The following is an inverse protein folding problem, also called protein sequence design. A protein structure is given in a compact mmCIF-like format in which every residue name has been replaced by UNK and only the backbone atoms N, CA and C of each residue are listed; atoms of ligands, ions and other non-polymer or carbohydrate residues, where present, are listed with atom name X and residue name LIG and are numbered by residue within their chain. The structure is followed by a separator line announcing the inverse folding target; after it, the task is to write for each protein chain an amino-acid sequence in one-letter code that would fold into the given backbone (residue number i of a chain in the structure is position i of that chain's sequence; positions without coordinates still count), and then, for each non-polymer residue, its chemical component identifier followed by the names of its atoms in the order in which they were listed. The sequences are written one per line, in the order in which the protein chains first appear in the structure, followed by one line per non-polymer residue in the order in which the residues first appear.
data_IF_699694597364
#
_entry.id   IF_699694597364
#
_cell.length_a   1.000
_cell.length_b   1.000
_cell.length_c   1.000
_cell.angle_alpha   90.00
_cell.angle_beta   90.00
_cell.angle_gamma   90.00
#
_symmetry.space_group_name_H-M   'P 1'
#
loop_
_entity.id
_entity.type
_entity.pdbx_description
1 polymer ?
#
# COMPACT_ATOMS: atom_id res chain seq x y z
N UNK A 1 -6.49 -22.12 -3.03
CA UNK A 1 -7.33 -21.09 -3.41
C UNK A 1 -8.67 -20.64 -1.98
N UNK A 2 -8.46 -19.74 -1.57
CA UNK A 2 -9.37 -20.00 -0.31
C UNK A 2 -10.93 -18.59 -0.85
N UNK A 3 -11.98 -19.22 -1.11
CA UNK A 3 -13.23 -18.57 -1.50
C UNK A 3 -13.07 -16.81 -0.84
N UNK A 4 -13.59 -16.04 -1.82
CA UNK A 4 -13.83 -14.83 -0.64
C UNK A 4 -13.90 -14.32 0.54
N UNK A 5 -15.33 -15.46 0.81
CA UNK A 5 -15.71 -15.83 1.93
C UNK A 5 -14.93 -15.72 3.25
N UNK A 6 -13.74 -16.73 2.96
CA UNK A 6 -12.57 -17.06 4.17
C UNK A 6 -11.48 -15.49 4.18
N UNK A 7 -11.72 -14.93 3.29
CA UNK A 7 -10.47 -13.96 2.99
C UNK A 7 -11.41 -12.16 3.92
N UNK A 8 -12.81 -12.52 3.78
CA UNK A 8 -13.52 -11.91 4.60
C UNK A 8 -13.98 -11.68 6.24
N UNK A 9 -13.75 -13.15 6.26
CA UNK A 9 -13.88 -13.92 7.81
C UNK A 9 -12.32 -13.38 8.47
N UNK A 10 -11.00 -14.01 7.68
CA UNK A 10 -10.14 -13.52 8.06
C UNK A 10 -9.79 -11.91 8.51
N UNK A 11 -10.44 -10.68 7.78
CA UNK A 11 -10.25 -9.12 7.36
C UNK A 11 -11.35 -8.88 8.95
N UNK A 12 -12.42 -9.84 8.75
CA UNK A 12 -13.24 -9.86 9.94
C UNK A 12 -12.58 -9.74 11.56
N UNK A 13 -12.04 -10.81 11.35
CA UNK A 13 -11.42 -11.50 12.76
C UNK A 13 -10.34 -10.36 13.13
N UNK A 14 -9.16 -9.98 12.22
CA UNK A 14 -8.43 -8.75 12.17
C UNK A 14 -8.82 -7.83 12.98
N UNK A 15 -9.97 -7.30 12.25
CA UNK A 15 -10.76 -5.81 12.88
C UNK A 15 -11.11 -6.00 14.30
N UNK A 16 -11.55 -6.75 14.57
CA UNK A 16 -11.93 -7.39 16.00
C UNK A 16 -11.00 -7.34 16.85
N UNK A 17 -9.50 -7.99 16.27
CA UNK A 17 -8.48 -8.26 17.04
C UNK A 17 -7.78 -6.78 17.47
N UNK A 18 -8.00 -6.09 16.40
CA UNK A 18 -7.53 -4.72 16.46
C UNK A 18 -7.99 -3.38 17.27
N UNK A 19 -9.09 -3.98 17.29
CA UNK A 19 -10.33 -3.48 18.69
C UNK A 19 -10.01 -3.49 20.09
N UNK A 20 -9.39 -4.56 20.32
CA UNK A 20 -9.40 -5.29 21.46
C UNK A 20 -7.66 -4.29 22.65
N UNK A 21 -7.04 -3.55 21.97
CA UNK A 21 -6.35 -2.75 22.86
C UNK A 21 -5.96 -1.53 23.56
N UNK A 22 -7.58 -1.23 23.16
CA UNK A 22 -8.32 -0.35 24.45
C UNK A 22 -9.27 -0.50 25.76
N UNK A 23 -8.62 -2.05 26.27
CA UNK A 23 -9.53 -2.22 27.27
C UNK A 23 -8.24 -2.30 28.33
N UNK A 24 -6.99 -2.03 28.28
CA UNK A 24 -6.34 -2.11 29.42
C UNK A 24 -6.73 -0.81 30.48
N UNK A 25 -7.70 -0.11 30.17
CA UNK A 25 -7.69 1.24 30.86
C UNK A 25 -9.08 1.10 32.12
N UNK A 26 -10.01 -0.25 32.23
CA UNK A 26 -11.08 -0.06 32.98
C UNK A 26 -11.12 -1.50 33.89
N UNK A 27 -10.11 -1.83 33.88
CA UNK A 27 -10.10 -2.95 34.89
C UNK A 27 -9.04 -2.63 36.32
N UNK A 28 -9.42 -1.86 36.88
CA UNK A 28 -8.81 -1.33 37.91
C UNK A 28 -9.49 -1.76 39.45
N UNK A 29 -8.98 -2.90 40.11
CA UNK A 29 -9.38 -3.14 41.35
C UNK A 29 -10.30 -4.30 41.39
N UNK A 30 -9.65 -5.34 42.13
CA UNK A 30 -10.12 -6.42 42.74
C UNK A 30 -9.04 -7.66 42.62
N UNK A 31 -8.89 -8.18 43.73
CA UNK A 31 -7.92 -9.24 44.56
C UNK A 31 -8.59 -10.13 44.66
N UNK A 32 -8.26 -11.38 43.81
CA UNK A 32 -8.36 -12.66 44.16
C UNK A 32 -7.63 -13.51 43.09
N UNK A 33 -6.68 -14.90 43.33
CA UNK A 33 -5.97 -15.51 42.35
C UNK A 33 -7.26 -16.35 41.98
N UNK A 34 -6.85 -16.67 40.44
CA UNK A 34 -6.49 -17.70 39.81
C UNK A 34 -5.12 -17.91 38.25
N UNK A 35 -4.13 -18.69 38.37
CA UNK A 35 -3.41 -18.67 37.18
C UNK A 35 -3.76 -19.47 36.21
N UNK A 36 -4.61 -19.03 35.11
CA UNK A 36 -4.75 -19.18 33.97
C UNK A 36 -5.34 -18.40 32.63
N UNK A 37 -4.90 -17.38 32.62
CA UNK A 37 -5.91 -16.48 31.36
C UNK A 37 -4.48 -16.01 30.64
N UNK A 38 -4.62 -16.75 29.57
CA UNK A 38 -3.69 -16.44 28.22
C UNK A 38 -3.57 -17.39 26.74
N UNK A 39 -2.71 -18.64 28.16
CA UNK A 39 -2.54 -19.81 27.20
C UNK A 39 -3.74 -20.66 26.57
N UNK A 40 -4.85 -20.86 27.12
CA UNK A 40 -6.07 -21.11 26.65
C UNK A 40 -6.38 -20.58 25.39
N UNK A 41 -6.23 -19.86 24.83
CA UNK A 41 -6.96 -18.48 23.63
C UNK A 41 -6.33 -19.47 22.63
N UNK A 42 -4.50 -19.39 22.94
CA UNK A 42 -4.03 -19.30 21.42
C UNK A 42 -4.14 -21.00 21.01
N UNK A 43 -4.20 -21.90 22.11
CA UNK A 43 -4.30 -23.56 21.83
C UNK A 43 -5.25 -24.06 21.08
N UNK A 44 -6.95 -23.10 21.59
CA UNK A 44 -8.02 -23.38 20.69
C UNK A 44 -8.27 -22.78 19.62
N UNK A 45 -7.36 -21.58 18.79
CA UNK A 45 -7.33 -20.95 17.77
C UNK A 45 -6.55 -21.85 16.36
N UNK A 46 -5.31 -22.84 17.45
CA UNK A 46 -4.04 -23.76 16.80
C UNK A 46 -4.62 -25.01 16.35
N UNK A 47 -5.43 -25.67 17.29
CA UNK A 47 -6.13 -26.98 17.40
C UNK A 47 -6.59 -27.77 16.80
N UNK A 48 -7.89 -26.63 16.03
CA UNK A 48 -8.66 -26.58 14.84
C UNK A 48 -8.24 -26.69 13.24
N UNK A 49 -7.20 -26.91 13.07
CA UNK A 49 -6.53 -26.65 12.15
C UNK A 49 -6.09 -28.12 11.35
N UNK A 50 -5.62 -29.24 11.95
CA UNK A 50 -4.99 -30.26 11.77
C UNK A 50 -5.87 -31.52 12.01
N UNK A 51 -7.10 -31.41 12.40
CA UNK A 51 -7.99 -32.91 12.30
C UNK A 51 -9.38 -32.41 11.29
N UNK A 52 -9.61 -33.45 10.50
CA UNK A 52 -10.54 -34.30 10.02
C UNK A 52 -12.09 -33.26 9.65
N UNK A 53 -12.64 -33.71 8.60
CA UNK A 53 -13.94 -33.32 8.16
C UNK A 53 -15.33 -33.09 8.99
N UNK A 54 -15.04 -31.41 9.38
CA UNK A 54 -16.38 -30.78 9.77
C UNK A 54 -16.72 -29.67 9.38
N UNK A 55 -17.49 -29.02 8.85
CA UNK A 55 -17.73 -27.43 8.26
C UNK A 55 -17.95 -26.68 9.34
N UNK A 56 -17.80 -25.32 8.32
CA UNK A 56 -17.72 -24.07 8.83
C UNK A 56 -19.04 -23.73 10.50
N UNK A 57 -19.98 -24.60 10.47
CA UNK A 57 -20.67 -24.64 11.07
C UNK A 57 -20.32 -24.56 12.81
N UNK A 58 -19.27 -25.51 12.64
CA UNK A 58 -18.49 -25.99 14.06
C UNK A 58 -17.69 -24.74 14.59
N UNK A 59 -17.13 -23.95 14.03
CA UNK A 59 -16.07 -23.28 13.67
C UNK A 59 -16.75 -21.80 14.79
N UNK A 60 -17.73 -21.49 14.15
CA UNK A 60 -19.16 -20.29 14.90
C UNK A 60 -19.80 -20.63 16.27
N UNK A 61 -20.23 -21.68 16.05
CA UNK A 61 -20.62 -22.56 17.04
C UNK A 61 -20.04 -22.56 18.43
N UNK A 62 -18.73 -22.45 18.35
CA UNK A 62 -17.63 -22.94 19.61
C UNK A 62 -17.52 -21.56 20.13
N UNK A 63 -16.97 -20.64 18.97
CA UNK A 63 -16.91 -18.78 19.28
C UNK A 63 -18.28 -18.52 20.08
N UNK A 64 -19.11 -18.83 19.64
CA UNK A 64 -20.11 -17.68 20.06
C UNK A 64 -21.22 -18.94 21.30
N UNK A 65 -20.92 -19.93 21.18
CA UNK A 65 -22.12 -20.71 22.09
C UNK A 65 -21.44 -21.50 23.15
N UNK A 66 -21.27 -20.90 24.44
CA UNK A 66 -20.54 -22.10 25.37
C UNK A 66 -20.58 -21.05 26.95
N UNK A 67 -20.99 -21.12 27.66
CA UNK A 67 -20.70 -20.45 29.58
C UNK A 67 -19.56 -19.71 29.11
N UNK A 68 -18.91 -19.49 28.64
CA UNK A 68 -17.47 -18.76 28.99
C UNK A 68 -16.97 -18.24 27.63
N UNK A 69 -17.77 -18.22 26.82
CA UNK A 69 -16.93 -17.52 25.10
C UNK A 69 -17.10 -15.92 25.25
N UNK A 70 -16.83 -15.50 24.14
CA UNK A 70 -16.69 -13.93 24.35
C UNK A 70 -17.91 -13.43 24.10
N UNK A 71 -19.39 -14.10 24.03
CA UNK A 71 -20.70 -13.89 23.98
C UNK A 71 -21.07 -13.19 25.64
N UNK A 72 -20.20 -13.97 26.20
CA UNK A 72 -20.72 -13.89 27.97
C UNK A 72 -19.75 -13.13 28.69
N UNK A 73 -18.85 -12.81 27.69
CA UNK A 73 -18.45 -11.74 28.55
C UNK A 73 -18.77 -9.98 28.13
N UNK A 74 -19.19 -10.20 26.80
CA UNK A 74 -20.26 -8.76 26.97
C UNK A 74 -21.92 -8.39 27.37
N UNK A 75 -22.30 -9.51 28.02
CA UNK A 75 -23.38 -9.43 28.53
C UNK A 75 -23.13 -8.76 30.22
N UNK A 76 -21.85 -9.11 30.75
CA UNK A 76 -21.25 -8.92 31.52
C UNK A 76 -21.13 -7.16 31.84
N UNK A 77 -20.60 -6.35 31.08
CA UNK A 77 -20.15 -5.77 30.96
C UNK A 77 -21.14 -4.24 30.69
N UNK A 78 -22.55 -4.83 29.44
CA UNK A 78 -23.31 -3.68 29.66
C UNK A 78 -24.81 -4.01 30.26
N UNK A 79 -24.61 -3.23 32.10
CA UNK A 79 -25.90 -3.51 32.49
C UNK A 79 -26.92 -2.09 31.94
N UNK A 80 -27.93 -2.69 31.44
CA UNK A 80 -29.59 -2.51 31.32
C UNK A 80 -30.39 -3.01 30.28
N UNK A 81 -31.32 -2.76 30.59
CA UNK A 81 -32.68 -3.33 29.61
C UNK A 81 -33.07 -1.79 28.67
N UNK A 82 -32.49 -2.49 27.76
CA UNK A 82 -32.04 -1.80 26.07
C UNK A 82 -31.03 -2.17 25.16
N UNK A 83 -30.43 -2.87 25.58
CA UNK A 83 -28.92 -2.92 25.05
C UNK A 83 -28.72 -4.56 23.97
N UNK A 84 -28.37 -4.07 22.86
CA UNK A 84 -28.33 -5.55 21.98
C UNK A 84 -28.93 -5.87 21.21
N UNK A 85 -30.48 -5.89 21.36
CA UNK A 85 -31.60 -6.07 20.61
C UNK A 85 -31.87 -5.04 19.29
N UNK A 86 -31.99 -3.77 19.69
CA UNK A 86 -31.98 -2.97 18.35
C UNK A 86 -31.01 -3.19 17.62
N UNK A 87 -29.98 -3.35 18.49
CA UNK A 87 -28.33 -2.98 17.40
C UNK A 87 -28.13 -4.36 16.65
N UNK A 88 -28.60 -5.60 17.43
CA UNK A 88 -28.54 -6.73 16.02
C UNK A 88 -29.62 -6.49 15.02
N UNK A 89 -30.77 -6.28 15.01
CA UNK A 89 -31.43 -5.31 13.96
C UNK A 89 -31.36 -5.06 12.75
N UNK A 90 -30.37 -3.70 13.43
CA UNK A 90 -29.86 -2.92 12.16
C UNK A 90 -28.58 -3.55 11.64
N UNK A 91 -28.16 -4.73 12.18
CA UNK A 91 -27.13 -5.64 11.88
C UNK A 91 -27.72 -6.91 11.04
N UNK A 92 -28.45 -7.61 10.82
CA UNK A 92 -28.99 -8.62 10.67
C UNK A 92 -30.23 -8.60 9.22
N UNK A 93 -29.81 -7.39 8.39
CA UNK A 93 -29.79 -7.67 7.02
C UNK A 93 -28.80 -8.37 6.42
N UNK A 94 -28.09 -9.11 6.25
CA UNK A 94 -27.05 -9.51 5.27
C UNK A 94 -27.13 -10.48 4.00
N UNK A 95 -27.59 -9.96 3.16
CA UNK A 95 -28.27 -10.72 1.74
C UNK A 95 -27.93 -10.05 0.50
N UNK A 96 -28.60 -8.82 0.43
CA UNK A 96 -28.85 -8.15 -0.79
C UNK A 96 -28.28 -7.06 -1.39
N UNK A 97 -27.37 -6.23 -0.20
CA UNK A 97 -26.56 -5.50 -0.39
C UNK A 97 -25.09 -6.08 -0.92
N UNK A 98 -24.72 -6.89 -0.40
CA UNK A 98 -23.31 -7.55 -0.55
C UNK A 98 -23.47 -8.62 -2.26
N UNK A 99 -24.47 -8.67 -2.34
CA UNK A 99 -24.82 -9.65 -3.23
C UNK A 99 -24.73 -8.45 -4.86
N UNK A 100 -25.78 -7.51 -4.51
CA UNK A 100 -25.51 -6.70 -5.62
C UNK A 100 -24.28 -5.63 -5.90
N UNK A 101 -23.71 -5.43 -4.70
CA UNK A 101 -22.19 -4.44 -4.75
C UNK A 101 -21.47 -5.74 -5.50
N UNK A 102 -21.05 -7.00 -5.35
CA UNK A 102 -20.44 -8.58 -5.98
C UNK A 102 -21.21 -7.81 -7.50
N UNK A 103 -21.94 -8.02 -7.82
CA UNK A 103 -22.80 -8.04 -9.09
C UNK A 103 -21.89 -6.93 -9.58
N UNK A 104 -22.26 -5.83 -8.67
CA UNK A 104 -21.69 -4.04 -9.82
C UNK A 104 -20.36 -4.35 -9.85
N UNK A 105 -19.19 -4.78 -8.55
CA UNK A 105 -17.88 -5.04 -9.13
C UNK A 105 -17.49 -5.99 -9.90
N UNK A 106 -18.21 -7.14 -10.40
CA UNK A 106 -17.78 -7.81 -11.55
C UNK A 106 -18.41 -7.42 -12.88
N UNK A 107 -19.13 -6.62 -12.98
CA UNK A 107 -19.64 -5.89 -14.12
C UNK A 107 -18.82 -4.55 -14.23
N UNK A 108 -18.04 -4.61 -13.24
CA UNK A 108 -17.00 -3.48 -13.41
C UNK A 108 -15.70 -3.37 -14.30
N UNK A 109 -15.27 -4.74 -13.42
CA UNK A 109 -14.07 -5.47 -13.66
C UNK A 109 -14.46 -6.19 -15.59
N UNK A 110 -15.58 -6.42 -15.98
CA UNK A 110 -15.78 -6.96 -17.25
C UNK A 110 -15.84 -5.72 -18.33
N UNK A 111 -16.17 -4.84 -18.16
CA UNK A 111 -16.34 -3.37 -18.75
C UNK A 111 -15.11 -2.91 -18.41
N UNK A 112 -14.54 -3.64 -18.06
CA UNK A 112 -13.13 -2.97 -18.02
C UNK A 112 -12.08 -3.21 -19.10
N UNK A 113 -12.31 -4.76 -19.11
CA UNK A 113 -11.53 -6.19 -20.30
C UNK A 113 -11.98 -5.64 -21.70
N UNK A 114 -13.73 -5.89 -21.65
CA UNK A 114 -13.80 -4.97 -22.94
C UNK A 114 -13.30 -4.10 -23.70
N UNK A 115 -13.62 -2.78 -22.98
CA UNK A 115 -12.66 -1.55 -22.91
C UNK A 115 -11.53 -1.87 -23.30
N UNK A 116 -10.03 -2.41 -22.67
CA UNK A 116 -9.28 -2.84 -22.52
C UNK A 116 -8.67 -3.38 -24.13
N UNK A 117 -9.14 -4.43 -24.15
CA UNK A 117 -9.37 -5.30 -25.10
C UNK A 117 -9.74 -5.04 -26.28
N UNK A 118 -10.37 -4.37 -26.50
CA UNK A 118 -11.01 -3.69 -27.84
C UNK A 118 -10.23 -1.89 -28.32
N UNK A 119 -9.34 -1.56 -27.32
CA UNK A 119 -7.83 -0.56 -27.64
C UNK A 119 -7.04 -1.19 -28.26
N UNK A 120 -6.93 -2.39 -27.53
CA UNK A 120 -5.83 -3.48 -28.15
C UNK A 120 -4.40 -2.42 -27.59
N UNK A 121 -3.67 -2.88 -27.84
CA UNK A 121 -2.00 -2.82 -27.60
C UNK A 121 -1.59 -1.07 -28.24
N UNK A 122 -1.86 -1.47 -29.74
CA UNK A 122 -2.07 -0.03 -30.46
C UNK A 122 -2.49 1.22 -29.84
N UNK A 123 -3.69 1.11 -29.53
CA UNK A 123 -5.13 2.09 -28.97
C UNK A 123 -4.13 2.57 -27.76
N UNK A 124 -4.11 1.48 -26.73
CA UNK A 124 -3.26 1.96 -25.38
C UNK A 124 -1.66 2.61 -25.76
N UNK A 125 -1.17 1.74 -26.58
CA UNK A 125 0.04 2.56 -26.82
C UNK A 125 -0.03 4.50 -27.19
N UNK A 126 -1.54 4.41 -27.85
CA UNK A 126 -1.91 6.14 -28.85
C UNK A 126 -2.05 6.44 -27.57
N UNK A 127 -2.67 5.88 -26.51
CA UNK A 127 -3.43 7.16 -25.42
C UNK A 127 -2.08 7.13 -24.67
N UNK A 128 -1.24 6.26 -24.07
CA UNK A 128 0.14 6.74 -23.27
C UNK A 128 1.36 7.70 -24.14
N UNK A 129 1.49 7.33 -25.88
CA UNK A 129 2.45 9.17 -26.63
C UNK A 129 0.89 10.64 -26.70
N UNK A 130 -0.03 10.02 -26.11
CA UNK A 130 -1.09 11.88 -26.06
C UNK A 130 -0.43 12.01 -24.47
N UNK A 131 -0.65 10.89 -23.51
CA UNK A 131 -0.32 12.05 -22.37
C UNK A 131 0.97 12.06 -22.42
N UNK A 132 2.08 11.88 -22.73
CA UNK A 132 3.16 12.11 -22.82
C UNK A 132 3.45 13.10 -23.77
N UNK A 133 2.86 13.47 -24.54
CA UNK A 133 2.61 15.17 -25.10
C UNK A 133 2.14 15.91 -24.66
N UNK A 134 1.03 15.47 -23.58
CA UNK A 134 0.58 16.38 -22.60
C UNK A 134 1.27 17.46 -22.19
N UNK A 135 1.58 18.70 -22.50
CA UNK A 135 2.12 19.69 -21.39
C UNK A 135 1.26 20.27 -20.73
N UNK A 136 1.23 20.65 -19.49
CA UNK A 136 0.75 21.27 -18.51
C UNK A 136 1.55 22.61 -18.17
N UNK A 137 1.17 23.88 -19.12
CA UNK A 137 2.08 24.88 -18.36
C UNK A 137 1.71 26.00 -17.11
N UNK A 138 0.26 25.15 -16.65
CA UNK A 138 -0.16 25.52 -15.03
C UNK A 138 1.21 25.46 -13.68
N UNK A 139 2.13 23.88 -14.21
CA UNK A 139 3.41 23.42 -12.96
C UNK A 139 4.16 24.26 -12.97
N UNK A 140 4.71 23.91 -11.77
CA UNK A 140 5.59 24.90 -11.17
C UNK A 140 6.79 24.22 -10.58
N UNK A 141 7.97 24.57 -10.92
CA UNK A 141 8.73 23.62 -10.46
C UNK A 141 10.11 24.69 -9.62
N UNK A 142 9.94 25.67 -9.45
CA UNK A 142 10.80 26.65 -9.05
C UNK A 142 12.14 25.95 -7.82
N UNK A 143 11.46 25.57 -6.53
CA UNK A 143 11.88 24.78 -5.84
C UNK A 143 12.94 24.07 -6.38
N UNK A 144 12.56 22.75 -6.75
CA UNK A 144 12.98 22.10 -7.83
C UNK A 144 14.61 22.90 -8.92
N UNK A 145 14.11 23.68 -9.49
CA UNK A 145 15.05 24.49 -10.33
C UNK A 145 16.35 25.11 -8.97
N UNK A 146 15.85 25.54 -7.74
CA UNK A 146 16.84 25.82 -6.94
C UNK A 146 17.75 25.11 -6.13
N UNK A 147 17.15 23.81 -6.43
CA UNK A 147 17.83 22.62 -5.36
C UNK A 147 18.33 21.73 -6.60
N UNK A 148 18.44 22.09 -7.88
CA UNK A 148 19.76 20.88 -8.93
C UNK A 148 20.45 19.75 -8.21
N UNK A 149 21.04 20.19 -7.20
CA UNK A 149 22.26 19.49 -6.20
C UNK A 149 21.69 18.48 -5.95
N UNK A 150 20.46 18.34 -5.44
CA UNK A 150 19.57 17.69 -4.62
C UNK A 150 19.03 16.71 -5.30
N UNK A 151 19.17 16.85 -6.89
CA UNK A 151 17.99 15.82 -7.94
C UNK A 151 18.53 15.01 -8.50
N UNK A 152 17.91 13.78 -8.82
CA UNK A 152 19.49 12.71 -9.02
C UNK A 152 19.33 12.84 -10.43
N UNK A 153 18.13 13.38 -11.26
CA UNK A 153 17.77 13.80 -12.64
C UNK A 153 17.29 14.77 -12.82
N UNK A 154 17.77 15.77 -13.64
CA UNK A 154 18.11 16.62 -14.04
C UNK A 154 16.49 17.21 -15.25
N UNK A 155 16.52 16.29 -15.55
CA UNK A 155 14.86 16.41 -16.47
C UNK A 155 13.57 15.37 -15.61
N UNK A 156 13.56 14.89 -14.63
CA UNK A 156 12.57 14.71 -13.72
C UNK A 156 12.20 15.75 -12.94
N UNK A 157 11.33 16.58 -12.90
CA UNK A 157 10.85 17.27 -12.71
C UNK A 157 10.04 17.25 -10.98
N UNK A 158 10.46 18.37 -10.59
CA UNK A 158 9.28 18.00 -9.02
C UNK A 158 8.38 19.43 -8.81
N UNK A 159 7.15 19.21 -8.56
CA UNK A 159 6.05 20.36 -8.79
C UNK A 159 6.25 20.65 -7.28
N UNK A 160 6.44 22.22 -7.36
CA UNK A 160 5.69 23.16 -5.92
C UNK A 160 4.45 22.60 -5.12
N UNK A 161 3.72 22.36 -5.93
CA UNK A 161 2.29 22.61 -5.20
C UNK A 161 1.71 21.68 -4.46
N UNK A 162 2.70 20.57 -4.80
CA UNK A 162 2.63 19.52 -4.45
C UNK A 162 3.65 18.32 -3.67
N UNK A 163 4.96 19.29 -3.74
CA UNK A 163 6.15 18.39 -3.36
C UNK A 163 5.86 18.51 -1.30
N UNK A 164 6.62 17.53 -0.71
CA UNK A 164 6.98 17.48 0.32
C UNK A 164 7.93 18.59 0.97
N UNK A 165 7.56 19.31 2.21
CA UNK A 165 8.49 20.27 2.79
C UNK A 165 8.97 20.14 4.12
N UNK A 166 10.26 20.11 3.92
CA UNK A 166 10.81 19.57 5.42
C UNK A 166 11.39 20.85 6.48
N UNK A 167 10.62 20.16 7.89
CA UNK A 167 10.11 21.16 8.80
C UNK A 167 11.19 20.88 10.07
N UNK A 168 11.21 19.98 9.88
CA UNK A 168 12.27 19.69 11.36
C UNK A 168 13.50 19.64 10.78
N UNK A 169 14.23 20.92 11.41
CA UNK A 169 15.48 21.35 11.74
C UNK A 169 15.64 22.05 10.18
N UNK A 170 14.93 22.73 9.67
CA UNK A 170 14.93 23.36 8.27
C UNK A 170 15.71 24.62 7.95
N UNK A 171 16.17 25.06 9.48
CA UNK A 171 16.54 26.11 8.84
C UNK A 171 18.11 26.32 8.61
N UNK A 172 18.85 24.96 9.69
CA UNK A 172 19.84 24.07 9.34
C UNK A 172 20.23 23.45 7.45
N UNK A 173 19.15 22.87 7.11
CA UNK A 173 19.28 21.41 6.04
C UNK A 173 18.44 22.01 4.87
N UNK A 174 17.61 22.98 5.17
CA UNK A 174 16.44 23.91 4.11
C UNK A 174 15.69 22.70 4.31
N UNK A 175 14.32 23.19 3.27
CA UNK A 175 13.17 22.67 3.20
C UNK A 175 12.65 21.64 2.08
N UNK A 176 13.42 21.65 1.29
CA UNK A 176 13.60 20.52 -0.18
C UNK A 176 14.23 19.08 -0.02
N UNK A 177 13.44 18.68 -0.48
CA UNK A 177 13.43 17.06 -0.71
C UNK A 177 12.83 16.87 -2.21
N UNK A 178 13.23 15.82 -3.17
CA UNK A 178 12.38 15.57 -4.30
C UNK A 178 11.14 14.46 -3.97
N UNK A 179 10.31 14.85 -3.52
CA UNK A 179 9.37 14.48 -3.52
C UNK A 179 7.84 14.89 -3.47
N UNK A 180 6.60 14.24 -3.83
CA UNK A 180 5.65 15.14 -4.04
C UNK A 180 4.62 13.92 -3.08
N UNK A 181 3.92 14.87 -2.50
CA UNK A 181 2.51 13.70 -1.78
C UNK A 181 1.76 13.56 -3.01
N UNK A 182 0.77 11.97 -2.94
CA UNK A 182 -0.04 11.84 -4.03
C UNK A 182 -1.17 11.48 -3.27
N UNK A 183 -2.05 12.14 -3.16
CA UNK A 183 -3.63 12.07 -2.63
C UNK A 183 -4.15 12.01 -2.92
N UNK A 184 -5.51 11.57 -2.53
CA UNK A 184 -7.25 11.46 -3.41
C UNK A 184 -8.11 10.66 -2.72
N UNK A 185 -9.33 10.63 -3.01
CA UNK A 185 -10.50 10.12 -2.13
C UNK A 185 -10.16 8.30 -2.73
N UNK A 186 -9.35 7.96 -3.71
CA UNK A 186 -9.04 7.35 -3.92
C UNK A 186 -7.64 6.42 -3.93
N UNK A 187 -7.03 6.69 -2.81
CA UNK A 187 -6.06 6.04 -1.61
C UNK A 187 -7.07 5.90 -0.33
N UNK A 188 -6.21 4.80 -0.02
CA UNK A 188 -6.85 4.39 1.60
C UNK A 188 -5.88 4.72 2.48
N UNK A 189 -4.66 5.32 1.94
CA UNK A 189 -3.71 5.97 3.06
C UNK A 189 -2.53 7.28 1.80
N UNK A 190 -1.97 8.17 2.55
CA UNK A 190 -1.39 8.75 1.96
C UNK A 190 0.06 8.42 1.31
N UNK A 191 0.31 8.58 -0.18
CA UNK A 191 1.58 7.93 -0.61
C UNK A 191 2.36 9.63 -1.15
N UNK A 192 3.75 8.84 -0.81
CA UNK A 192 4.56 9.80 -1.28
C UNK A 192 5.97 9.53 -2.17
N UNK A 193 5.64 10.16 -3.22
CA UNK A 193 6.22 9.34 -4.46
C UNK A 193 7.69 10.05 -4.49
N UNK A 194 9.14 9.75 -4.01
CA UNK A 194 10.16 10.61 -4.32
C UNK A 194 11.13 9.74 -5.04
N UNK A 195 12.45 10.00 -5.40
CA UNK A 195 13.17 9.48 -5.90
C UNK A 195 13.79 8.79 -4.88
N UNK A 196 15.10 7.97 -5.34
CA UNK A 196 16.06 6.83 -4.78
C UNK A 196 16.82 7.95 -3.79
N UNK A 197 17.06 7.84 -2.70
CA UNK A 197 18.06 8.99 -2.03
C UNK A 197 19.37 8.98 -2.55
N UNK A 198 20.18 10.04 -2.53
CA UNK A 198 21.73 10.24 -3.16
C UNK A 198 22.20 10.38 -1.52
N UNK A 199 23.94 10.28 -1.97
CA UNK A 199 24.59 9.89 -0.45
C UNK A 199 24.21 11.02 0.42
N UNK A 200 24.16 12.68 -0.32
CA UNK A 200 24.14 13.69 1.01
C UNK A 200 22.45 14.31 1.17
N UNK A 201 21.52 12.85 0.52
CA UNK A 201 20.02 13.26 0.25
C UNK A 201 19.58 12.29 1.68
N UNK A 202 20.30 11.46 2.19
CA UNK A 202 19.81 10.92 3.10
C UNK A 202 18.98 11.33 4.41
N UNK A 203 19.83 11.79 5.10
CA UNK A 203 19.14 12.67 6.29
C UNK A 203 17.63 13.68 5.89
N UNK A 204 17.87 13.84 4.89
CA UNK A 204 16.60 14.46 4.28
C UNK A 204 15.58 13.81 4.09
N UNK A 205 16.08 12.65 3.44
CA UNK A 205 15.01 11.24 3.39
C UNK A 205 14.01 10.60 4.71
N UNK A 206 15.20 10.93 5.67
CA UNK A 206 14.72 10.24 7.17
C UNK A 206 14.06 11.60 8.14
N UNK A 207 14.18 12.42 7.55
CA UNK A 207 13.88 13.60 8.14
C UNK A 207 12.23 13.95 7.23
N UNK A 208 12.31 13.53 6.00
CA UNK A 208 10.61 13.30 5.53
C UNK A 208 10.08 12.04 6.27
N UNK A 209 10.51 10.52 6.48
CA UNK A 209 10.04 9.76 7.06
C UNK A 209 9.26 9.81 8.35
N UNK A 210 10.09 10.42 9.25
CA UNK A 210 9.45 10.86 10.41
C UNK A 210 8.81 11.93 10.24
N UNK A 211 9.01 13.20 9.98
CA UNK A 211 8.45 13.93 9.61
C UNK A 211 6.45 13.80 9.28
N UNK A 212 6.94 12.94 8.22
CA UNK A 212 5.23 12.07 7.62
C UNK A 212 4.69 11.06 8.41
N UNK A 213 5.44 10.43 9.53
CA UNK A 213 5.18 9.28 10.17
C UNK A 213 4.53 8.35 9.04
N UNK A 214 5.79 7.87 8.52
CA UNK A 214 5.26 6.70 7.73
C UNK A 214 5.77 5.75 8.30
N UNK A 215 4.86 4.74 8.02
CA UNK A 215 4.81 3.83 8.50
C UNK A 215 5.47 2.57 7.67
N UNK A 216 5.56 2.52 6.63
CA UNK A 216 6.16 2.07 5.43
C UNK A 216 6.74 2.60 4.57
N UNK A 217 8.19 1.96 3.63
CA UNK A 217 8.58 2.16 2.59
C UNK A 217 8.59 1.43 1.69
N UNK A 218 7.87 1.89 0.39
CA UNK A 218 8.22 0.74 -1.14
C UNK A 218 9.80 1.15 -1.79
N UNK A 219 10.62 0.02 -1.86
CA UNK A 219 11.67 0.52 -2.72
C UNK A 219 11.43 -0.26 -3.40
N UNK A 220 11.70 -0.25 -4.97
CA UNK A 220 10.85 -0.69 -6.24
C UNK A 220 12.10 -1.07 -7.24
N UNK A 221 13.45 -0.51 -6.50
CA UNK A 221 14.65 -0.93 -7.42
C UNK A 221 15.72 -1.08 -6.57
N UNK A 222 16.95 -1.90 -7.26
CA UNK A 222 18.42 -2.62 -6.42
C UNK A 222 18.87 -0.93 -6.70
N UNK A 223 19.79 -1.17 -5.33
CA UNK A 223 21.11 0.17 -5.58
C UNK A 223 21.43 0.24 -6.87
N UNK A 224 21.85 -0.77 -7.12
CA UNK A 224 22.62 -1.26 -8.51
C UNK A 224 21.96 -2.02 -9.67
N UNK A 225 22.08 -1.51 -10.67
CA UNK A 225 20.89 -2.04 -11.65
C UNK A 225 21.81 -2.01 -12.85
N UNK A 226 22.08 -3.53 -13.82
CA UNK A 226 23.15 -3.21 -15.21
C UNK A 226 24.16 -2.64 -15.17
N UNK A 227 24.91 -2.52 -13.62
CA UNK A 227 25.98 -2.19 -13.30
C UNK A 227 26.49 -0.26 -13.31
N UNK A 228 25.12 0.24 -13.30
CA UNK A 228 24.30 2.07 -13.28
C UNK A 228 23.98 2.12 -11.46
N UNK A 229 24.42 3.12 -10.44
CA UNK A 229 23.00 2.98 -9.55
C UNK A 229 21.99 4.19 -9.61
N UNK A 230 20.90 3.18 -9.48
CA UNK A 230 19.93 3.44 -9.01
C UNK A 230 19.45 4.04 -7.77
N UNK A 231 20.21 3.70 -6.73
CA UNK A 231 19.97 4.57 -5.55
C UNK A 231 20.43 4.35 -4.34
N UNK A 232 20.53 4.44 -3.50
CA UNK A 232 21.96 4.25 -2.20
C UNK A 232 21.04 3.32 -0.98
N UNK A 233 22.49 2.42 -0.60
CA UNK A 233 21.68 2.31 0.55
C UNK A 233 21.51 3.23 1.61
N UNK A 234 20.20 3.50 2.15
CA UNK A 234 20.38 4.04 3.62
C UNK A 234 19.49 3.98 4.69
N UNK A 235 19.71 2.59 4.87
CA UNK A 235 19.54 2.07 6.26
C UNK A 235 20.59 0.98 6.37
N UNK A 236 20.54 0.75 7.86
CA UNK A 236 21.85 0.60 8.83
C UNK A 236 21.79 -1.06 8.49
N UNK A 237 22.78 -1.75 8.55
CA UNK A 237 22.60 -3.38 8.46
C UNK A 237 22.39 -4.39 9.64
N UNK A 238 21.75 -5.20 9.89
CA UNK A 238 21.28 -6.05 10.63
C UNK A 238 21.46 -5.68 12.27
N UNK A 239 20.69 -5.52 12.66
CA UNK A 239 21.10 -4.89 14.74
C UNK A 239 22.16 -3.95 14.10
N UNK A 240 22.59 -3.49 13.46
CA UNK A 240 23.38 -1.85 13.67
C UNK A 240 22.30 -0.91 13.64
N UNK A 241 23.06 0.55 13.91
CA UNK A 241 21.88 1.90 13.99
C UNK A 241 22.64 2.79 13.55
N UNK A 242 22.66 3.84 12.99
CA UNK A 242 23.30 4.94 12.32
C UNK A 242 22.50 6.20 12.24
N UNK A 243 23.06 7.23 12.33
CA UNK A 243 22.17 8.78 12.92
C UNK A 243 22.70 9.65 11.60
N UNK A 244 21.46 10.51 11.35
CA UNK A 244 21.88 11.43 10.18
C UNK A 244 21.03 12.50 10.53
N UNK A 245 21.94 13.13 10.86
CA UNK A 245 21.29 14.83 11.63
C UNK A 245 20.89 14.65 13.15
N UNK A 246 19.30 15.21 13.32
CA UNK A 246 18.27 14.88 14.17
C UNK A 246 17.65 13.40 14.17
N UNK A 247 18.07 12.41 13.20
CA UNK A 247 17.48 10.98 12.90
C UNK A 247 17.83 10.17 12.81
N UNK A 248 17.74 9.29 13.95
CA UNK A 248 18.55 8.20 14.46
C UNK A 248 17.66 6.55 13.52
N UNK A 249 18.39 5.70 13.20
CA UNK A 249 17.81 4.89 12.63
C UNK A 249 17.89 3.27 13.29
N UNK A 250 17.49 2.48 14.13
CA UNK A 250 17.91 1.20 14.01
C UNK A 250 17.46 0.15 13.36
N UNK A 251 18.09 -0.96 12.74
CA UNK A 251 17.79 -1.91 11.92
C UNK A 251 17.40 -3.08 12.90
N UNK A 252 15.84 -3.74 13.35
CA UNK A 252 15.80 -4.46 14.38
C UNK A 252 15.92 -5.49 13.53
N UNK A 253 15.85 -6.01 12.94
CA UNK A 253 15.83 -7.16 12.10
C UNK A 253 15.10 -7.46 10.47
N UNK A 254 15.69 -8.36 9.78
CA UNK A 254 15.18 -8.41 8.26
C UNK A 254 13.47 -9.78 8.27
N UNK A 255 13.47 -9.99 7.43
CA UNK A 255 12.44 -10.76 7.13
C UNK A 255 12.62 -11.29 5.66
N UNK A 256 12.40 -12.03 5.26
CA UNK A 256 12.68 -12.47 3.93
C UNK A 256 11.59 -13.71 3.84
N UNK A 257 10.00 -13.39 2.76
CA UNK A 257 9.32 -14.02 2.80
C UNK A 257 9.04 -14.28 1.44
N UNK A 258 8.19 -13.44 0.76
CA UNK A 258 7.70 -12.90 -0.41
C UNK A 258 8.57 -11.71 -0.83
N UNK A 259 8.17 -10.90 0.44
CA UNK A 259 9.61 -9.71 -0.19
C UNK A 259 10.39 -9.79 0.93
N UNK A 260 11.30 -9.32 0.35
CA UNK A 260 12.50 -8.21 1.57
C UNK A 260 11.96 -7.17 2.65
N UNK A 261 11.95 -7.75 3.77
CA UNK A 261 11.33 -6.76 4.61
C UNK A 261 12.75 -6.58 5.85
N UNK A 262 12.76 -5.07 6.07
CA UNK A 262 13.67 -4.39 6.81
C UNK A 262 12.70 -4.05 7.96
N UNK A 263 12.71 -4.36 8.85
CA UNK A 263 12.31 -3.53 10.57
C UNK A 263 13.14 -2.59 11.02
N UNK A 264 12.53 -1.34 10.88
CA UNK A 264 13.49 0.15 11.67
C UNK A 264 12.39 0.72 12.67
N UNK A 265 13.40 0.86 13.51
CA UNK A 265 12.90 1.91 14.29
C UNK A 265 13.78 3.73 14.38
N UNK A 266 12.79 4.04 14.28
CA UNK A 266 13.59 5.59 13.73
C UNK A 266 13.01 6.40 14.95
N UNK A 267 13.80 7.19 15.36
CA UNK A 267 13.79 8.22 16.79
C UNK A 267 14.67 9.54 16.29
N UNK A 268 13.72 10.33 16.91
CA UNK A 268 14.19 11.83 16.55
C UNK A 268 15.28 12.36 17.64
N UNK A 269 16.46 12.55 17.57
CA UNK A 269 17.02 13.34 17.76
C UNK A 269 16.77 15.04 18.44
N UNK A 270 16.90 15.62 19.53
CA UNK A 270 16.50 16.94 19.43
C UNK A 270 17.42 17.89 19.82
N UNK A 271 18.77 17.24 19.89
CA UNK A 271 20.13 18.13 20.27
C UNK A 271 19.92 18.64 19.01
N UNK A 272 20.37 20.55 19.18
CA UNK A 272 20.63 21.01 18.20
C UNK A 272 19.75 21.44 17.01
N UNK A 273 18.29 21.12 17.35
CA UNK A 273 17.16 21.25 16.28
C UNK A 273 16.35 22.51 17.33
N UNK A 274 16.78 23.39 16.98
CA UNK A 274 15.29 24.91 17.35
C UNK A 274 14.18 23.97 17.70
N UNK A 275 13.29 24.52 18.63
CA UNK A 275 12.50 23.98 19.30
C UNK A 275 11.04 24.43 18.70
N UNK A 276 11.18 25.43 18.06
CA UNK A 276 10.03 25.69 16.91
C UNK A 276 9.99 24.84 15.41
N UNK A 277 11.05 23.53 15.54
CA UNK A 277 11.39 23.02 13.87
C UNK A 277 11.98 21.74 14.86
N UNK A 278 11.06 21.29 16.09
CA UNK A 278 11.25 20.19 16.66
C UNK A 278 9.81 19.63 15.94
N UNK A 279 9.37 18.17 15.84
CA UNK A 279 8.17 17.24 15.47
C UNK A 279 7.82 17.47 16.74
N UNK A 280 6.11 17.68 16.42
CA UNK A 280 5.22 17.94 17.60
C UNK A 280 5.14 16.32 18.16
N UNK A 281 5.11 15.56 17.45
CA UNK A 281 5.07 13.95 17.79
C UNK A 281 6.30 13.08 18.13
N UNK A 282 7.30 13.24 18.69
CA UNK A 282 8.45 12.72 19.00
C UNK A 282 8.58 11.29 19.45
N UNK A 283 7.41 10.34 19.62
CA UNK A 283 7.65 9.44 19.94
C UNK A 283 8.16 8.46 18.53
N UNK A 284 8.90 7.02 19.10
CA UNK A 284 9.71 6.93 18.15
C UNK A 284 8.71 5.60 17.37
N UNK A 285 9.33 5.98 15.78
CA UNK A 285 8.55 5.11 15.06
C UNK A 285 8.97 3.91 14.26
N UNK A 286 8.11 3.15 13.94
CA UNK A 286 8.40 1.88 13.81
C UNK A 286 7.96 1.86 12.17
N UNK A 287 8.80 1.29 11.47
CA UNK A 287 8.93 1.90 9.94
C UNK A 287 9.15 0.07 9.24
N UNK A 288 8.37 -0.08 8.19
CA UNK A 288 8.74 -1.58 7.53
C UNK A 288 9.19 -1.11 6.12
N UNK A 289 10.77 -1.55 6.06
CA UNK A 289 11.43 -1.30 4.66
C UNK A 289 10.90 -2.29 3.34
N UNK A 290 9.80 -2.28 2.63
CA UNK A 290 9.68 -3.32 2.02
C UNK A 290 10.36 -3.17 0.82
N UNK A 291 11.14 -4.35 0.24
CA UNK A 291 11.66 -3.87 -1.30
C UNK A 291 10.99 -5.42 -2.21
N UNK A 292 10.85 -5.08 -3.24
CA UNK A 292 10.59 -5.84 -4.19
C UNK A 292 11.97 -5.64 -5.73
N UNK A 293 12.89 -6.29 -5.15
CA UNK A 293 13.80 -6.29 -6.30
C UNK A 293 13.74 -6.63 -7.69
N UNK A 294 12.61 -7.52 -8.16
CA UNK A 294 12.37 -8.42 -9.03
C UNK A 294 11.74 -7.60 -10.37
N UNK A 295 11.36 -6.17 -9.75
CA UNK A 295 11.25 -5.39 -11.25
C UNK A 295 12.64 -5.25 -11.91
N UNK A 296 12.29 -5.26 -13.44
CA UNK A 296 13.66 -5.24 -14.51
C UNK A 296 14.22 -3.66 -14.41
N UNK A 297 15.45 -3.51 -14.72
CA UNK A 297 15.87 -2.19 -14.84
C UNK A 297 15.25 -1.52 -16.51
N UNK A 298 14.94 -2.52 -17.73
CA UNK A 298 14.57 -2.57 -18.85
C UNK A 298 13.41 -3.57 -18.58
N UNK A 299 12.59 -2.79 -18.84
CA UNK A 299 10.81 -3.18 -19.39
C UNK A 299 10.18 -3.50 -18.03
N UNK A 300 9.15 -4.63 -17.43
CA UNK A 300 8.58 -5.02 -16.66
C UNK A 300 8.80 -6.15 -16.05
N UNK A 301 7.91 -6.29 -14.79
CA UNK A 301 7.74 -7.97 -13.94
C UNK A 301 7.22 -8.70 -14.89
N UNK A 302 7.37 -9.85 -14.89
CA UNK A 302 7.20 -11.42 -16.16
C UNK A 302 5.44 -11.40 -15.56
N UNK A 303 5.20 -12.26 -16.59
CA UNK A 303 3.34 -12.25 -16.43
C UNK A 303 3.19 -13.20 -14.96
N UNK A 304 3.90 -13.79 -14.90
CA UNK A 304 3.85 -14.57 -13.14
C UNK A 304 3.72 -13.37 -12.07
N UNK A 305 4.57 -12.37 -12.11
CA UNK A 305 4.17 -11.28 -11.09
C UNK A 305 2.81 -10.45 -11.03
N UNK A 306 2.25 -10.60 -11.55
CA UNK A 306 1.26 -10.10 -11.92
C UNK A 306 -0.31 -9.86 -10.73
N UNK A 307 -0.23 -10.66 -9.85
CA UNK A 307 -0.52 -10.43 -8.26
C UNK A 307 0.32 -10.27 -7.22
N UNK A 308 1.62 -9.77 -7.84
CA UNK A 308 3.04 -8.96 -6.81
C UNK A 308 2.29 -7.68 -5.93
N UNK A 309 2.10 -6.94 -7.22
CA UNK A 309 1.54 -5.49 -6.81
C UNK A 309 0.45 -5.70 -6.11
N UNK A 310 -0.96 -6.26 -5.98
CA UNK A 310 -1.70 -5.98 -4.75
C UNK A 310 -1.55 -6.97 -3.98
N UNK A 311 -0.64 -7.31 -3.48
CA UNK A 311 -0.23 -8.11 -2.10
C UNK A 311 0.87 -7.65 -1.61
N UNK A 312 1.44 -6.52 -2.50
CA UNK A 312 3.01 -5.64 -2.34
C UNK A 312 1.51 -4.49 -1.59
N UNK A 313 0.51 -3.81 -1.87
CA UNK A 313 -0.19 -3.14 -1.62
C UNK A 313 -0.95 -3.22 -0.18
N UNK A 314 -1.36 -4.49 -0.10
CA UNK A 314 -1.72 -4.74 1.11
C UNK A 314 -1.14 -4.48 2.18
N UNK A 315 0.54 -4.55 1.79
CA UNK A 315 1.35 -4.52 3.27
C UNK A 315 1.64 -2.76 3.92
N UNK A 316 0.92 -1.96 3.20
CA UNK A 316 1.23 -0.61 2.78
C UNK A 316 0.25 0.39 3.33
N UNK A 317 -1.16 -0.36 3.36
CA UNK A 317 -2.51 0.59 3.32
C UNK A 317 -2.90 1.03 4.61
N UNK A 318 -1.77 0.77 5.77
CA UNK A 318 -2.12 0.79 7.28
C UNK A 318 -1.52 1.98 7.97
N UNK A 319 -0.87 3.28 7.24
CA UNK A 319 -0.58 4.24 6.98
C UNK A 319 0.29 4.94 6.10
N UNK A 320 0.79 6.21 6.16
CA UNK A 320 1.00 6.99 5.36
C UNK A 320 2.93 5.87 4.35
N UNK A 321 2.94 5.68 3.39
CA UNK A 321 3.99 5.14 2.80
C UNK A 321 4.21 6.34 1.82
N UNK A 322 5.94 5.88 1.86
CA UNK A 322 6.70 6.68 0.91
C UNK A 322 7.07 5.33 -0.32
N UNK A 323 7.12 5.55 -1.32
CA UNK A 323 7.61 4.94 -2.52
C UNK A 323 8.39 5.02 -3.13
N UNK A 324 9.49 4.91 -3.72
CA UNK A 324 9.94 5.07 -4.30
C UNK A 324 11.19 4.00 -5.52
N UNK A 325 11.34 4.24 -6.48
CA UNK A 325 12.60 3.46 -7.30
C UNK A 325 13.64 4.43 -7.79
N UNK A 326 14.06 4.67 -8.62
CA UNK A 326 15.21 5.14 -9.37
C UNK A 326 15.01 6.90 -9.35
N UNK A 327 14.09 7.25 -10.26
CA UNK A 327 13.61 8.48 -10.44
C UNK A 327 11.99 9.00 -9.69
N UNK A 328 11.68 8.15 -8.89
CA UNK A 328 10.29 8.27 -8.57
C UNK A 328 8.80 8.48 -9.20
N UNK A 329 9.35 8.08 -10.58
CA UNK A 329 8.09 8.73 -11.44
C UNK A 329 7.78 7.20 -11.79
N UNK A 330 8.37 5.92 -12.80
CA UNK A 330 8.47 5.38 -13.34
C UNK A 330 7.64 3.94 -12.58
N UNK A 331 8.29 2.92 -12.02
CA UNK A 331 7.72 1.97 -11.10
C UNK A 331 7.18 2.56 -10.19
N UNK A 332 7.21 3.26 -9.47
CA UNK A 332 6.49 3.85 -8.33
C UNK A 332 5.03 4.51 -9.06
N UNK A 333 5.18 5.03 -9.81
CA UNK A 333 3.98 5.99 -10.69
C UNK A 333 2.98 4.42 -11.13
N UNK A 334 3.50 2.92 -11.54
CA UNK A 334 2.87 2.44 -11.43
C UNK A 334 2.07 1.52 -10.61
N UNK A 335 2.68 1.36 -9.21
CA UNK A 335 2.77 0.65 -8.09
C UNK A 335 1.41 1.81 -7.71
N UNK A 336 1.05 2.87 -7.71
CA UNK A 336 0.48 3.77 -7.04
C UNK A 336 -0.58 3.94 -8.07
N UNK A 337 -0.94 3.91 -9.95
CA UNK A 337 -1.68 3.98 -9.96
C UNK A 337 -2.63 2.21 -10.09
N UNK A 338 -1.61 1.32 -9.94
CA UNK A 338 -2.74 0.01 -9.53
C UNK A 338 -3.43 0.70 -7.86
N UNK A 339 -3.09 0.98 -7.26
CA UNK A 339 -3.52 1.59 -5.99
C UNK A 339 -4.57 2.23 -5.86
N UNK A 340 -5.19 2.59 -7.29
CA UNK A 340 -6.19 4.00 -7.73
C UNK A 340 -7.11 2.88 -8.72
N UNK A 341 -6.52 2.07 -9.32
CA UNK A 341 -8.02 1.39 -9.73
C UNK A 341 -8.23 0.60 -9.03
N UNK A 342 -7.23 -0.44 -8.12
CA UNK A 342 -7.61 -1.12 -7.01
C UNK A 342 -9.36 -0.64 -5.94
N UNK A 343 -9.10 0.91 -6.11
CA UNK A 343 -9.56 1.33 -4.45
C UNK A 343 -10.83 1.72 -5.54
N UNK A 344 -10.58 2.16 -6.94
CA UNK A 344 -11.82 2.66 -7.81
C UNK A 344 -13.10 1.28 -8.23
N UNK A 345 -12.47 0.39 -8.09
CA UNK A 345 -12.66 -1.20 -8.69
C UNK A 345 -13.51 -1.25 -7.31
N UNK A 346 -13.39 -1.77 -6.20
CA UNK A 346 -13.88 -1.64 -4.89
C UNK A 346 -15.05 -0.24 -5.10
N UNK A 347 -14.98 0.33 -5.06
CA UNK A 347 -16.14 1.34 -4.81
C UNK A 347 -16.48 1.51 -6.30
N UNK A 348 -16.85 0.35 -6.65
CA UNK A 348 -17.78 -0.23 -8.25
C UNK A 348 -17.51 1.32 -9.26
N UNK A 349 -16.43 2.14 -9.39
CA UNK A 349 -16.10 3.12 -10.30
C UNK A 349 -15.45 2.81 -11.36
N UNK A 350 -15.63 3.11 -12.83
CA UNK A 350 -15.10 2.82 -14.08
C UNK A 350 -13.40 2.80 -13.50
N UNK A 351 -12.66 2.09 -13.67
CA UNK A 351 -10.68 2.02 -13.76
C UNK A 351 -10.32 2.55 -15.81
N UNK A 352 -10.16 3.46 -15.46
CA UNK A 352 -9.80 4.19 -16.20
C UNK A 352 -8.14 4.90 -16.49
N UNK A 353 -7.35 3.99 -16.82
CA UNK A 353 -5.56 4.77 -16.65
C UNK A 353 -5.34 5.88 -17.36
N UNK A 354 -5.90 6.34 -18.27
CA UNK A 354 -5.50 7.59 -18.89
C UNK A 354 -5.58 8.41 -17.61
N UNK A 355 -7.68 8.37 -17.22
CA UNK A 355 -7.87 9.42 -16.07
C UNK A 355 -6.95 9.61 -14.96
N UNK A 356 -6.66 7.79 -14.47
CA UNK A 356 -5.92 7.85 -13.48
C UNK A 356 -4.65 8.63 -13.74
N UNK A 357 -3.45 8.60 -14.29
CA UNK A 357 -2.66 8.40 -15.04
C UNK A 357 -2.08 9.94 -15.11
N UNK A 358 -3.45 10.75 -15.72
CA UNK A 358 -3.26 12.42 -15.46
C UNK A 358 -3.40 12.70 -14.09
N UNK A 359 -3.96 12.58 -13.53
CA UNK A 359 -4.60 12.66 -11.94
C UNK A 359 -3.04 12.79 -11.35
N UNK A 360 -2.20 11.69 -11.44
CA UNK A 360 -0.82 11.15 -10.66
C UNK A 360 -0.42 11.94 -11.51
N UNK A 361 0.02 12.31 -12.44
CA UNK A 361 0.92 13.44 -12.82
C UNK A 361 0.94 14.85 -12.88
N UNK A 362 -0.42 15.51 -12.33
CA UNK A 362 -0.99 16.65 -11.68
C UNK A 362 -0.02 16.84 -10.40
N UNK A 363 -0.25 15.09 -9.41
CA UNK A 363 0.44 15.54 -8.40
C UNK A 363 2.05 14.92 -8.28
N UNK A 364 2.78 14.15 -9.10
CA UNK A 364 4.00 13.64 -9.15
C UNK A 364 4.15 13.59 -10.63
N UNK A 365 5.15 14.55 -11.19
CA UNK A 365 4.91 14.66 -13.33
C UNK A 365 5.90 13.74 -13.52
N UNK A 366 5.30 13.12 -14.80
CA UNK A 366 5.82 12.27 -15.34
C UNK A 366 5.49 10.77 -14.67
N UNK A 367 4.97 10.70 -13.76
CA UNK A 367 4.35 9.11 -13.56
C UNK A 367 4.42 8.61 -14.72
N UNK A 368 4.62 7.14 -14.51
CA UNK A 368 4.10 5.94 -15.49
C UNK A 368 5.36 6.05 -17.13
N UNK A 369 6.24 6.32 -16.85
CA UNK A 369 7.80 7.19 -17.47
C UNK A 369 7.41 6.65 -19.24
N UNK A 370 6.79 5.41 -18.94
CA UNK A 370 6.97 4.65 -20.54
C UNK A 370 5.87 3.98 -21.22
N UNK A 371 5.62 3.37 -22.13
CA UNK A 371 4.49 3.12 -23.09
C UNK A 371 4.80 1.68 -22.61
N UNK A 372 5.56 1.00 -22.63
CA UNK A 372 5.91 -0.34 -21.36
C UNK A 372 4.94 -0.80 -20.36
N UNK A 373 5.25 0.46 -19.31
CA UNK A 373 4.82 0.67 -17.90
C UNK A 373 3.19 0.53 -18.17
N UNK A 374 2.66 1.69 -18.71
CA UNK A 374 1.70 2.12 -19.50
C UNK A 374 0.85 0.54 -19.80
N UNK A 375 1.44 0.05 -20.64
CA UNK A 375 0.88 -1.25 -21.19
C UNK A 375 0.99 -2.53 -19.71
N UNK A 376 2.04 -2.35 -19.25
CA UNK A 376 1.93 -3.21 -18.02
C UNK A 376 0.95 -3.11 -16.71
N UNK A 377 0.31 -2.05 -16.79
CA UNK A 377 -0.53 -1.68 -15.57
C UNK A 377 -2.05 -1.95 -16.04
N UNK A 378 -2.24 -1.97 -17.37
CA UNK A 378 -3.10 -2.40 -17.92
C UNK A 378 -3.51 -4.27 -18.05
N UNK A 379 -2.19 -4.74 -18.28
CA UNK A 379 -1.73 -6.03 -18.16
C UNK A 379 -2.26 -6.88 -16.63
N UNK A 380 -1.51 -6.16 -15.81
CA UNK A 380 -1.63 -6.57 -14.26
C UNK A 380 -3.47 -6.56 -14.28
N UNK A 381 -4.03 -5.71 -14.58
CA UNK A 381 -5.43 -4.83 -13.89
C UNK A 381 -6.13 -6.33 -15.02
N UNK A 382 -5.92 -6.26 -16.21
CA UNK A 382 -6.80 -7.58 -16.92
C UNK A 382 -6.75 -9.11 -16.50
N UNK A 383 -5.04 -9.52 -15.83
CA UNK A 383 -4.74 -10.58 -15.23
C UNK A 383 -5.62 -11.03 -14.02
N UNK A 384 -5.65 -9.52 -13.05
CA UNK A 384 -6.42 -9.74 -11.94
C UNK A 384 -7.69 -10.06 -12.21
N UNK A 385 -8.55 -9.13 -13.30
CA UNK A 385 -9.66 -9.03 -13.78
C UNK A 385 -9.63 -10.93 -14.30
N UNK A 386 -9.43 -11.45 -14.66
CA UNK A 386 -9.22 -12.88 -15.21
C UNK A 386 -9.61 -14.18 -14.23
N UNK A 387 -8.84 -13.58 -13.18
CA UNK A 387 -9.01 -14.75 -11.83
C UNK A 387 -9.87 -14.26 -10.97
N UNK A 388 -11.15 -13.43 -11.42
CA UNK A 388 -12.47 -13.44 -11.09
C UNK A 388 -13.06 -15.01 -11.80
N UNK A 389 -14.32 -15.22 -10.61
CA UNK A 389 -14.34 -16.67 -10.80
C UNK A 389 -16.13 -16.57 -11.61
N UNK A 390 -16.31 -14.89 -11.28
CA UNK A 390 -18.03 -14.70 -11.82
C UNK A 390 -17.97 -14.44 -12.99
N UNK A 391 -16.58 -13.69 -13.45
CA UNK A 391 -16.66 -12.89 -15.09
C UNK A 391 -17.60 -14.13 -15.47
N UNK A 392 -18.19 -13.73 -16.96
CA UNK A 392 -18.84 -13.79 -18.00
C UNK A 392 -17.85 -14.77 -19.08
N UNK A 393 -18.07 -15.90 -19.61
CA UNK A 393 -17.17 -17.06 -20.59
C UNK A 393 -16.50 -15.84 -21.69
N UNK A 394 -17.58 -14.88 -21.89
CA UNK A 394 -16.76 -13.97 -23.21
C UNK A 394 -15.93 -12.30 -22.42
N UNK A 395 -16.29 -12.12 -21.54
CA UNK A 395 -14.73 -11.42 -20.68
C UNK A 395 -13.72 -12.00 -20.52
N UNK A 396 -13.91 -13.55 -19.99
CA UNK A 396 -12.61 -14.35 -20.06
C UNK A 396 -11.66 -14.35 -21.02
N UNK A 397 -12.56 -14.93 -22.14
CA UNK A 397 -11.76 -14.98 -23.51
C UNK A 397 -11.40 -13.44 -24.03
N UNK A 398 -12.11 -12.44 -23.89
CA UNK A 398 -11.66 -11.43 -23.95
C UNK A 398 -10.38 -10.78 -22.86
N UNK A 399 -10.17 -10.92 -21.66
CA UNK A 399 -9.16 -11.07 -20.95
C UNK A 399 -8.16 -11.90 -22.04
N UNK A 400 -8.39 -13.04 -22.12
CA UNK A 400 -7.00 -13.88 -22.57
C UNK A 400 -6.31 -13.69 -24.07
N UNK A 401 -7.18 -13.18 -24.87
CA UNK A 401 -7.10 -12.46 -26.43
C UNK A 401 -6.26 -11.71 -25.85
N UNK A 402 -5.99 -10.19 -25.60
CA UNK A 402 -5.26 -9.34 -25.25
C UNK A 402 -4.37 -9.36 -23.81
N UNK A 403 -4.40 -10.52 -22.82
CA UNK A 403 -2.84 -10.98 -22.44
C UNK A 403 -1.72 -11.33 -23.37
N UNK A 404 -2.80 -12.52 -24.77
CA UNK A 404 -1.71 -12.90 -25.45
C UNK A 404 -1.10 -12.22 -26.66
N UNK A 405 -1.87 -11.29 -26.90
CA UNK A 405 -1.55 -10.11 -27.65
C UNK A 405 -0.22 -9.32 -26.91
N UNK A 406 -0.69 -9.10 -25.87
CA UNK A 406 0.54 -7.93 -24.96
C UNK A 406 1.81 -9.15 -25.02
N UNK A 407 1.29 -10.30 -24.31
CA UNK A 407 2.88 -11.20 -24.18
C UNK A 407 3.29 -11.33 -25.72
N UNK A 408 2.76 -11.42 -26.39
CA UNK A 408 3.69 -11.69 -28.13
C UNK A 408 4.19 -10.47 -28.30
N UNK A 409 3.74 -8.81 -28.41
CA UNK A 409 4.13 -7.95 -28.14
C UNK A 409 5.35 -7.74 -27.33
N UNK A 410 6.00 -8.03 -25.96
CA UNK A 410 6.74 -8.29 -25.07
C UNK A 410 8.46 -9.39 -25.81
N UNK A 411 7.70 -10.25 -26.31
CA UNK A 411 8.60 -11.04 -27.44
C UNK A 411 9.19 -10.64 -28.14
N UNK A 412 8.59 -8.80 -29.02
CA UNK A 412 8.86 -9.11 -29.85
C UNK A 412 9.74 -7.60 -29.73
N UNK A 413 9.54 -7.00 -28.78
CA UNK A 413 10.09 -5.68 -28.27
C UNK A 413 10.82 -5.78 -27.18
#
# INVERSE_FOLDING_TARGET
MYSSKVVFALIASIAVASALPNLGGIIGGGNNGNEGGLGGIVEGVTGGLTGGEGGLGGLLGGILGGQGGIGGILEGILGGEGGLGGLLELVNQPGLETEDHHKAYVKTLENFIFATEKLGIDGLAKQYRKLDAQLDSSLTFDAFKQNMHKNRYSDVVCRDSTRVKLTIDASSQGDYIHANYVRTNYLHNTFICTQGPLQYTIGDFWRMVFQERAQSILMLCRVIEEGRPKCVGYWPSSGEEETHGCIRIKNLGEANEEFEIVNLLVTFIPDGVPLNEQPADKTELRVNLIKWPNWPDRGVPDEKCHTVPQRLLAQVRQGPCVVHCSAGIGRTGCVVALEFAYTRLNKEMKVDFEEIAMELRKQRAQCIQTEIQYLYIHRVMIAFARGEAEISEKAAASADAFLKSYDDHLKRN
#
